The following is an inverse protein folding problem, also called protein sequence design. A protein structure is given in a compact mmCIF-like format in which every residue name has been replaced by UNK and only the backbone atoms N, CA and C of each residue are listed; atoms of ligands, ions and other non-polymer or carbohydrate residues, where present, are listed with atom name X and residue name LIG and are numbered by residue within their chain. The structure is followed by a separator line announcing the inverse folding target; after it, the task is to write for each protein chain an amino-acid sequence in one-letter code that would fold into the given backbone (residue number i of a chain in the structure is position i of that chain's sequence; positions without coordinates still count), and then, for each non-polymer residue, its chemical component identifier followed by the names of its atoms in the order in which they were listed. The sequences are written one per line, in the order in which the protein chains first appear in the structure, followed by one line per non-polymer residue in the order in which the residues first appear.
data_IF_044218782143
#
_entry.id   IF_044218782143
#
_cell.length_a   1.000
_cell.length_b   1.000
_cell.length_c   1.000
_cell.angle_alpha   90.00
_cell.angle_beta   90.00
_cell.angle_gamma   90.00
#
_symmetry.space_group_name_H-M   'P 1'
#
loop_
_entity.id
_entity.type
_entity.pdbx_description
1 polymer ?
#
# COMPACT_ATOMS: atom_id res chain seq x y z
N UNK A 1 11.94 -43.15 -69.92
CA UNK A 1 12.71 -41.74 -70.19
C UNK A 1 11.98 -41.09 -71.06
N UNK A 2 11.60 -39.80 -71.65
CA UNK A 2 11.43 -38.94 -71.98
C UNK A 2 10.89 -37.61 -71.25
N UNK A 3 11.06 -36.48 -71.33
CA UNK A 3 10.13 -35.28 -70.58
C UNK A 3 9.42 -34.68 -71.72
N UNK A 4 8.45 -34.08 -71.42
CA UNK A 4 8.06 -32.85 -72.05
C UNK A 4 7.06 -32.54 -71.07
N UNK A 5 7.35 -30.91 -71.39
CA UNK A 5 8.23 -29.65 -70.69
C UNK A 5 6.62 -28.67 -70.96
N UNK A 6 6.12 -28.01 -69.86
CA UNK A 6 5.22 -26.61 -69.82
C UNK A 6 4.92 -25.91 -70.70
N UNK A 7 3.95 -25.21 -71.51
CA UNK A 7 3.77 -24.01 -72.25
C UNK A 7 3.39 -22.83 -71.14
N UNK A 8 4.33 -22.06 -71.77
CA UNK A 8 4.47 -20.81 -70.46
C UNK A 8 3.41 -19.79 -71.32
N UNK A 9 2.67 -19.26 -70.99
CA UNK A 9 1.82 -17.70 -71.19
C UNK A 9 2.76 -16.62 -71.23
N UNK A 10 3.57 -16.06 -72.40
CA UNK A 10 3.81 -14.87 -72.10
C UNK A 10 2.54 -13.93 -71.96
N UNK A 11 2.62 -12.51 -71.61
CA UNK A 11 2.28 -11.22 -71.33
C UNK A 11 2.77 -10.20 -71.08
N UNK A 12 3.08 -9.16 -71.92
CA UNK A 12 3.93 -8.19 -72.10
C UNK A 12 3.16 -6.81 -71.56
N UNK A 13 4.38 -6.01 -71.30
CA UNK A 13 4.07 -4.47 -71.14
C UNK A 13 2.70 -3.84 -70.90
N UNK A 14 2.94 -2.77 -69.88
CA UNK A 14 3.00 -1.37 -69.91
C UNK A 14 3.32 -0.56 -68.66
N UNK A 15 4.80 -0.14 -68.52
CA UNK A 15 5.17 0.88 -67.31
C UNK A 15 4.88 2.33 -68.01
N UNK A 16 3.86 2.59 -66.74
CA UNK A 16 3.17 4.04 -66.95
C UNK A 16 4.42 4.46 -65.93
N UNK A 17 5.10 5.77 -66.49
CA UNK A 17 5.95 6.91 -65.87
C UNK A 17 4.60 7.76 -64.88
N UNK A 18 4.83 8.23 -64.21
CA UNK A 18 4.73 9.53 -63.37
C UNK A 18 5.62 9.86 -62.71
N UNK A 19 6.31 10.86 -62.86
CA UNK A 19 7.22 11.76 -61.77
C UNK A 19 5.95 12.73 -61.94
N UNK A 20 6.21 13.15 -60.52
CA UNK A 20 6.20 14.75 -59.85
C UNK A 20 6.42 14.24 -58.77
N UNK A 21 7.24 15.29 -57.60
CA UNK A 21 7.76 16.57 -56.78
C UNK A 21 8.11 15.02 -55.18
N UNK A 22 9.57 14.90 -55.66
CA UNK A 22 10.38 15.19 -53.99
C UNK A 22 10.00 16.48 -53.42
N UNK A 23 9.83 16.55 -52.73
CA UNK A 23 9.81 17.48 -51.50
C UNK A 23 10.76 17.50 -50.73
N UNK A 24 11.45 18.91 -50.97
CA UNK A 24 13.10 19.20 -50.21
C UNK A 24 13.12 19.05 -49.04
N UNK A 25 13.91 18.09 -48.35
CA UNK A 25 14.82 17.51 -47.10
C UNK A 25 15.11 18.41 -46.84
N UNK A 26 14.09 19.49 -45.72
CA UNK A 26 14.64 20.66 -44.62
C UNK A 26 15.35 19.10 -43.69
N UNK A 27 16.65 19.03 -43.51
CA UNK A 27 17.66 18.29 -42.81
C UNK A 27 16.86 19.40 -40.77
N UNK A 28 16.18 18.71 -40.51
CA UNK A 28 16.24 20.00 -39.35
C UNK A 28 16.94 19.12 -38.68
N UNK A 29 18.28 19.86 -38.49
CA UNK A 29 18.92 19.65 -37.58
C UNK A 29 17.94 19.41 -36.13
N UNK A 30 17.76 18.65 -35.68
CA UNK A 30 17.23 18.34 -34.15
C UNK A 30 18.30 18.32 -33.24
N UNK A 31 19.07 19.45 -33.31
CA UNK A 31 20.07 19.66 -31.94
C UNK A 31 19.03 19.20 -30.89
N UNK A 32 19.15 18.11 -30.29
CA UNK A 32 18.79 17.48 -28.72
C UNK A 32 19.75 18.39 -28.37
N UNK A 33 19.40 19.03 -27.85
CA UNK A 33 19.51 19.87 -26.38
C UNK A 33 19.95 18.82 -25.37
N UNK A 34 21.53 18.34 -25.37
CA UNK A 34 21.46 17.39 -24.43
C UNK A 34 20.44 17.78 -23.15
N UNK A 35 19.41 16.97 -22.79
CA UNK A 35 18.61 17.32 -21.91
C UNK A 35 19.31 16.90 -20.50
N UNK A 36 18.86 17.42 -19.33
CA UNK A 36 19.74 16.88 -18.12
C UNK A 36 18.87 15.07 -18.44
N UNK A 37 20.20 14.12 -18.44
CA UNK A 37 19.80 12.85 -18.40
C UNK A 37 19.58 12.60 -16.64
N UNK A 38 18.04 12.85 -16.24
CA UNK A 38 17.93 12.39 -15.18
C UNK A 38 18.65 11.42 -14.59
N UNK A 39 19.29 10.99 -13.68
CA UNK A 39 19.84 9.78 -13.20
C UNK A 39 18.79 9.22 -12.80
N UNK A 40 18.76 7.53 -13.34
CA UNK A 40 17.92 6.40 -13.73
C UNK A 40 17.93 6.86 -12.02
N UNK A 41 16.64 6.11 -11.30
CA UNK A 41 15.69 6.30 -9.91
C UNK A 41 17.06 5.13 -9.59
N UNK A 42 17.67 5.54 -8.31
CA UNK A 42 18.37 4.33 -7.35
C UNK A 42 18.39 4.20 -5.75
N UNK A 43 17.92 2.62 -5.60
CA UNK A 43 17.71 2.54 -4.15
C UNK A 43 19.24 1.91 -3.62
N UNK A 44 19.14 1.99 -1.92
CA UNK A 44 20.13 1.51 -1.88
C UNK A 44 19.78 0.68 -0.57
N UNK A 45 20.64 -0.20 -0.66
CA UNK A 45 20.26 -1.90 0.72
C UNK A 45 21.69 -2.68 0.84
N UNK A 46 21.28 -3.13 1.80
CA UNK A 46 22.64 -4.00 2.24
C UNK A 46 21.43 -5.38 1.96
N UNK A 47 22.78 -6.30 1.47
CA UNK A 47 22.56 -7.38 1.18
C UNK A 47 23.67 -8.42 1.88
N UNK A 48 23.47 -9.42 2.29
CA UNK A 48 23.96 -9.95 3.30
C UNK A 48 25.05 -9.01 3.85
N UNK A 49 25.18 -8.16 4.30
CA UNK A 49 25.47 -7.06 5.40
C UNK A 49 26.61 -6.07 4.16
N UNK A 50 26.37 -6.22 2.87
CA UNK A 50 27.14 -5.54 1.86
C UNK A 50 26.31 -4.62 1.51
N UNK A 51 26.46 -3.53 1.06
CA UNK A 51 26.16 -2.22 0.66
C UNK A 51 25.66 -2.74 -0.83
N UNK A 52 25.09 -2.08 -0.98
CA UNK A 52 24.53 -2.53 -2.98
C UNK A 52 23.18 -0.78 -3.51
N UNK A 53 24.13 -0.70 -4.04
CA UNK A 53 23.14 0.45 -4.56
C UNK A 53 22.65 0.22 -6.56
N UNK A 54 21.72 0.58 -6.89
CA UNK A 54 21.18 0.81 -8.05
C UNK A 54 19.83 0.42 -8.26
N UNK A 55 19.57 0.84 -9.86
CA UNK A 55 18.22 -0.03 -10.26
C UNK A 55 16.91 -1.06 -9.43
N UNK A 56 18.07 -2.02 -9.48
CA UNK A 56 17.62 -3.01 -9.50
C UNK A 56 18.72 -3.74 -8.41
N UNK A 57 18.20 -4.44 -6.97
CA UNK A 57 18.76 -5.04 -5.97
C UNK A 57 18.62 -6.92 -6.47
N UNK A 58 19.89 -7.45 -6.63
CA UNK A 58 19.92 -8.53 -6.86
C UNK A 58 20.54 -9.31 -5.87
N UNK A 59 19.95 -10.37 -4.61
CA UNK A 59 20.19 -11.41 -4.09
C UNK A 59 20.93 -12.29 -4.93
N UNK A 60 21.13 -13.45 -4.56
CA UNK A 60 21.90 -14.46 -4.77
C UNK A 60 21.00 -15.72 -4.77
N UNK A 61 21.41 -17.17 -4.98
CA UNK A 61 20.87 -17.87 -5.22
C UNK A 61 20.43 -19.39 -3.80
N UNK A 62 20.83 -18.53 -2.41
CA UNK A 62 20.85 -18.99 -1.53
C UNK A 62 20.43 -18.37 -0.38
N UNK A 63 19.62 -18.49 0.72
CA UNK A 63 19.12 -17.61 1.73
C UNK A 63 20.30 -16.43 1.91
N UNK A 64 19.34 -14.65 1.37
CA UNK A 64 19.48 -13.61 1.47
C UNK A 64 18.60 -13.11 2.79
N UNK A 65 19.92 -11.73 3.18
CA UNK A 65 19.41 -10.57 4.36
C UNK A 65 19.43 -9.77 3.52
N UNK A 66 18.41 -8.86 2.62
CA UNK A 66 18.17 -7.86 2.20
C UNK A 66 17.46 -6.37 2.94
N UNK A 67 18.12 -5.76 3.22
CA UNK A 67 17.42 -4.47 3.87
C UNK A 67 17.57 -3.04 3.14
N UNK A 68 16.36 -2.84 2.84
CA UNK A 68 16.49 -1.51 2.14
C UNK A 68 15.86 -0.02 3.49
N UNK A 69 16.98 0.63 3.96
CA UNK A 69 16.27 1.32 4.76
C UNK A 69 15.62 3.03 4.34
N UNK A 70 15.65 3.39 3.21
CA UNK A 70 14.99 4.39 2.50
C UNK A 70 13.67 4.31 1.78
N UNK A 71 13.10 2.99 2.09
CA UNK A 71 12.08 2.39 0.94
C UNK A 71 12.48 1.54 -0.29
N UNK A 72 11.54 1.55 -1.09
CA UNK A 72 11.69 1.17 -2.44
C UNK A 72 11.10 2.10 -3.32
N UNK A 73 11.74 2.83 -4.30
CA UNK A 73 11.16 3.91 -5.25
C UNK A 73 10.48 3.81 -6.41
N UNK A 74 10.10 4.41 -6.94
CA UNK A 74 9.19 4.19 -8.33
C UNK A 74 10.58 3.90 -9.30
N UNK A 75 10.08 3.02 -9.76
CA UNK A 75 11.09 2.23 -11.14
C UNK A 75 12.44 1.48 -10.58
N UNK A 76 12.20 0.99 -9.45
CA UNK A 76 13.59 0.69 -8.76
C UNK A 76 13.10 -0.69 -8.38
N UNK A 77 13.03 -2.30 -8.78
CA UNK A 77 13.33 -3.48 -7.82
C UNK A 77 14.60 -4.48 -6.85
N UNK A 78 13.64 -4.44 -5.92
CA UNK A 78 14.32 -5.96 -5.24
C UNK A 78 13.86 -6.97 -5.59
N UNK A 79 15.10 -8.04 -6.16
CA UNK A 79 14.75 -9.34 -6.46
C UNK A 79 15.54 -10.17 -5.74
N UNK A 80 14.87 -10.99 -4.76
CA UNK A 80 15.76 -11.98 -3.91
C UNK A 80 16.62 -12.66 -4.22
N UNK A 81 15.71 -13.90 -5.60
CA UNK A 81 16.64 -14.65 -5.85
C UNK A 81 15.78 -15.83 -5.47
N UNK A 82 16.68 -16.84 -5.42
CA UNK A 82 16.31 -18.45 -4.80
C UNK A 82 16.97 -18.60 -3.68
N UNK A 83 16.02 -19.36 -2.47
CA UNK A 83 16.36 -19.50 -1.19
C UNK A 83 14.86 -19.37 -0.46
N UNK A 84 15.51 -19.17 1.01
CA UNK A 84 14.83 -18.91 2.00
C UNK A 84 15.29 -17.29 2.11
N UNK A 85 14.40 -16.22 1.72
CA UNK A 85 15.08 -14.62 1.94
C UNK A 85 14.30 -14.00 2.96
N UNK A 86 15.27 -12.84 3.08
CA UNK A 86 14.41 -12.13 4.30
C UNK A 86 14.46 -10.21 3.64
N UNK A 87 13.07 -10.00 3.51
CA UNK A 87 13.77 -8.95 2.82
C UNK A 87 12.92 -7.59 3.73
N UNK A 88 13.47 -6.91 4.27
CA UNK A 88 13.30 -5.81 5.38
C UNK A 88 13.78 -4.21 4.32
N UNK A 89 12.22 -3.60 4.71
CA UNK A 89 11.98 -2.60 3.60
C UNK A 89 11.18 -1.52 4.61
N UNK A 90 12.09 -0.26 4.88
CA UNK A 90 11.42 0.82 5.70
C UNK A 90 11.61 2.13 5.02
N UNK A 91 10.79 3.00 5.06
CA UNK A 91 10.57 4.21 4.49
C UNK A 91 11.17 5.30 5.67
N UNK A 92 11.70 6.24 5.51
CA UNK A 92 12.07 6.88 6.08
C UNK A 92 11.03 8.00 6.89
N UNK A 93 11.15 8.06 8.66
CA UNK A 93 10.55 9.13 9.24
C UNK A 93 10.85 9.81 9.19
N UNK A 94 9.64 11.11 8.69
CA UNK A 94 9.97 12.60 8.46
C UNK A 94 10.32 13.50 9.76
N UNK A 95 11.78 13.46 10.15
CA UNK A 95 12.39 14.26 10.55
C UNK A 95 13.01 15.39 10.49
N UNK A 96 12.88 16.35 11.23
CA UNK A 96 13.56 17.34 10.99
C UNK A 96 12.74 18.31 9.93
N UNK A 97 11.67 18.44 9.64
CA UNK A 97 10.93 18.95 8.95
C UNK A 97 9.80 18.84 9.42
N UNK A 98 8.87 20.39 10.46
CA UNK A 98 7.63 20.16 10.71
C UNK A 98 6.74 19.56 9.74
N UNK A 99 5.84 18.71 10.32
CA UNK A 99 4.47 18.34 9.58
C UNK A 99 4.86 17.83 8.21
N UNK A 100 6.23 17.16 8.63
CA UNK A 100 6.78 16.61 6.99
C UNK A 100 5.97 15.06 6.94
N UNK A 101 5.71 14.54 6.02
CA UNK A 101 5.03 13.03 5.94
C UNK A 101 6.39 12.01 6.08
N UNK A 102 5.83 10.93 6.20
CA UNK A 102 6.57 9.67 6.21
C UNK A 102 6.69 9.19 4.75
N UNK A 103 8.18 8.78 4.60
CA UNK A 103 8.36 8.18 3.18
C UNK A 103 7.35 6.78 3.17
N UNK A 104 7.02 6.57 1.66
CA UNK A 104 6.24 5.35 1.10
C UNK A 104 7.29 4.06 1.29
N UNK A 105 7.14 2.97 1.96
CA UNK A 105 7.66 1.85 2.33
C UNK A 105 8.87 1.49 0.90
N UNK A 106 7.12 0.84 0.22
CA UNK A 106 7.06 0.29 -1.19
C UNK A 106 6.52 1.05 -2.30
N UNK A 107 7.57 1.33 -2.89
CA UNK A 107 6.86 2.54 -4.01
C UNK A 107 7.52 1.54 -5.39
N UNK A 108 7.77 0.58 -5.19
CA UNK A 108 9.20 -0.14 -6.27
C UNK A 108 8.39 -1.51 -7.00
N UNK A 109 9.21 -2.37 -6.78
CA UNK A 109 8.61 -3.62 -7.16
C UNK A 109 9.81 -4.55 -6.11
N UNK A 110 9.03 -5.29 -5.50
CA UNK A 110 9.83 -6.43 -4.20
C UNK A 110 9.47 -7.54 -4.85
N UNK A 111 10.07 -9.01 -5.04
CA UNK A 111 10.24 -9.93 -6.01
C UNK A 111 11.14 -10.88 -4.39
N UNK A 112 10.68 -11.82 -3.78
CA UNK A 112 10.86 -12.71 -3.28
C UNK A 112 11.89 -13.84 -3.83
N UNK A 113 10.78 -14.38 -5.23
CA UNK A 113 11.64 -14.99 -6.54
C UNK A 113 11.18 -16.97 -5.60
N UNK A 114 12.26 -17.57 -5.91
CA UNK A 114 11.84 -19.04 -5.56
C UNK A 114 12.59 -19.29 -4.05
N UNK A 115 11.45 -19.84 -3.26
CA UNK A 115 11.08 -20.19 -1.50
C UNK A 115 10.57 -19.81 -0.77
N UNK A 116 10.80 -19.50 0.42
CA UNK A 116 9.95 -19.86 1.24
C UNK A 116 10.12 -18.09 1.94
N UNK A 117 9.78 -17.01 1.48
CA UNK A 117 10.19 -15.70 1.81
C UNK A 117 10.08 -15.28 2.94
N UNK A 118 10.17 -14.21 3.83
CA UNK A 118 9.71 -13.39 5.21
C UNK A 118 10.15 -12.14 4.20
N UNK A 119 9.15 -11.36 3.93
CA UNK A 119 9.51 -9.77 3.83
C UNK A 119 8.16 -8.94 4.82
N UNK A 120 8.95 -8.11 4.74
CA UNK A 120 8.72 -6.72 5.68
C UNK A 120 8.87 -5.62 4.82
N UNK A 121 7.99 -5.02 5.09
CA UNK A 121 7.61 -3.77 4.83
C UNK A 121 6.71 -2.29 5.34
N UNK A 122 7.53 -1.48 5.98
CA UNK A 122 6.90 -0.70 6.56
C UNK A 122 7.14 0.50 6.19
N UNK A 123 6.34 1.71 6.09
CA UNK A 123 5.92 3.05 5.61
C UNK A 123 6.38 3.81 7.11
N UNK A 124 7.19 5.13 6.64
CA UNK A 124 7.88 5.93 7.64
C UNK A 124 6.65 6.57 8.52
N UNK A 125 7.15 6.96 9.85
CA UNK A 125 6.23 8.24 10.54
C UNK A 125 6.32 9.33 10.29
N UNK A 126 4.90 10.33 9.84
CA UNK A 126 5.00 11.46 9.78
C UNK A 126 5.67 12.65 11.25
N UNK A 127 6.20 13.00 10.49
CA UNK A 127 6.74 14.11 12.03
C UNK A 127 5.49 14.76 12.46
N UNK A 128 5.98 15.54 13.71
CA UNK A 128 4.86 16.29 14.84
C UNK A 128 4.56 17.20 14.26
N UNK A 129 3.64 18.24 14.30
CA UNK A 129 3.13 19.62 14.33
C UNK A 129 4.03 20.45 15.05
N UNK A 130 4.88 21.38 15.09
CA UNK A 130 5.64 22.62 15.84
C UNK A 130 4.56 23.30 17.00
N UNK A 131 3.96 24.08 16.23
CA UNK A 131 3.30 25.23 17.11
C UNK A 131 1.46 25.20 16.69
N UNK A 132 1.88 25.56 15.13
CA UNK A 132 0.02 25.54 14.61
C UNK A 132 0.16 24.98 13.64
N UNK A 133 1.06 24.10 13.32
CA UNK A 133 0.91 23.42 12.40
C UNK A 133 0.23 21.98 12.73
N UNK A 134 -0.21 21.66 11.49
CA UNK A 134 -0.67 19.77 11.46
C UNK A 134 0.38 18.89 12.14
N UNK A 135 0.24 17.64 12.19
CA UNK A 135 0.89 16.42 11.92
C UNK A 135 1.04 15.98 10.91
N UNK A 136 2.00 15.43 10.62
CA UNK A 136 3.00 14.86 9.03
C UNK A 136 1.94 13.58 9.00
N UNK A 137 1.26 13.60 7.67
CA UNK A 137 1.31 12.40 7.28
C UNK A 137 1.62 11.10 7.19
N UNK A 138 1.75 9.70 8.25
CA UNK A 138 2.71 8.92 7.93
C UNK A 138 2.64 8.23 6.64
N UNK A 139 3.49 7.82 5.78
CA UNK A 139 3.66 6.70 4.70
C UNK A 139 2.95 5.48 4.33
N UNK A 140 2.71 5.03 3.46
CA UNK A 140 2.36 4.28 2.86
C UNK A 140 2.85 2.98 2.81
N UNK A 141 2.92 1.75 3.51
CA UNK A 141 3.53 0.34 3.35
C UNK A 141 4.13 0.01 2.03
N UNK A 142 3.05 0.00 1.24
CA UNK A 142 3.23 -0.61 -0.41
C UNK A 142 2.06 0.01 -0.98
N UNK A 143 2.85 1.00 -2.11
CA UNK A 143 1.77 1.55 -3.71
C UNK A 143 2.21 1.32 -4.72
N UNK A 144 2.86 -0.28 -4.32
CA UNK A 144 2.78 -1.21 -5.85
C UNK A 144 2.62 -2.39 -5.51
N UNK A 145 4.27 -3.28 -6.08
CA UNK A 145 4.16 -4.52 -6.34
C UNK A 145 5.07 -5.35 -5.26
N UNK A 146 4.43 -6.02 -4.85
CA UNK A 146 5.07 -7.38 -3.65
C UNK A 146 4.52 -8.65 -4.34
N UNK A 147 5.37 -9.30 -4.90
CA UNK A 147 5.10 -10.95 -5.33
C UNK A 147 6.35 -11.66 -4.27
N UNK A 148 5.76 -12.76 -3.78
CA UNK A 148 6.25 -13.71 -2.65
C UNK A 148 6.69 -14.75 -3.77
N UNK A 149 6.46 -14.98 -4.31
CA UNK A 149 7.35 -16.02 -5.66
C UNK A 149 6.85 -17.46 -5.65
N UNK A 150 7.73 -18.04 -5.54
CA UNK A 150 7.24 -19.85 -4.68
C UNK A 150 7.09 -19.83 -3.40
N UNK A 151 6.57 -21.61 -3.31
CA UNK A 151 6.96 -21.52 -1.72
C UNK A 151 5.64 -21.31 -1.32
N UNK A 152 6.38 -20.73 0.36
CA UNK A 152 5.07 -20.46 1.06
C UNK A 152 5.84 -18.98 1.97
N UNK A 153 5.45 -17.86 1.62
CA UNK A 153 5.99 -16.80 2.13
C UNK A 153 5.43 -16.27 3.35
N UNK A 154 5.84 -15.24 3.97
CA UNK A 154 5.44 -14.40 5.42
C UNK A 154 5.99 -12.92 4.91
N UNK A 155 4.85 -12.47 4.44
CA UNK A 155 5.08 -10.88 4.23
C UNK A 155 4.07 -10.49 5.18
N UNK A 156 4.50 -9.07 5.54
CA UNK A 156 3.95 -7.99 6.31
C UNK A 156 4.12 -6.48 5.86
N UNK A 157 3.09 -6.05 6.13
CA UNK A 157 3.19 -4.48 5.15
C UNK A 157 2.32 -3.65 5.90
N UNK A 158 2.74 -2.69 6.57
CA UNK A 158 2.60 -1.45 7.86
C UNK A 158 2.81 -0.19 7.10
N UNK A 159 2.02 0.38 7.16
CA UNK A 159 1.91 2.06 7.19
C UNK A 159 1.95 3.02 8.49
N UNK A 160 2.89 3.72 8.45
CA UNK A 160 3.63 4.37 9.39
C UNK A 160 2.46 5.10 10.05
N UNK A 161 2.88 5.65 10.91
CA UNK A 161 1.92 6.59 11.89
C UNK A 161 1.95 7.68 11.45
N UNK A 162 0.54 8.61 11.86
CA UNK A 162 0.49 10.36 11.42
C UNK A 162 1.12 10.83 12.88
N UNK A 163 1.55 11.59 12.14
CA UNK A 163 2.44 12.97 13.64
C UNK A 163 1.19 13.51 14.46
N UNK A 164 1.38 13.90 15.86
CA UNK A 164 0.66 14.56 16.83
C UNK A 164 0.38 15.82 15.95
N UNK A 165 -0.54 16.86 16.29
CA UNK A 165 -0.88 18.22 16.13
C UNK A 165 0.16 18.93 16.90
N UNK A 166 0.31 20.30 16.32
CA UNK A 166 1.39 21.36 17.11
C UNK A 166 0.74 22.02 18.50
N UNK A 167 1.43 22.08 19.43
CA UNK A 167 1.21 22.20 20.60
C UNK A 167 0.11 23.71 21.01
N UNK A 168 -0.20 24.85 19.87
CA UNK A 168 -1.31 25.33 19.91
C UNK A 168 -2.77 25.58 19.57
N UNK A 169 -2.35 24.77 18.39
CA UNK A 169 -3.41 24.29 17.22
C UNK A 169 -3.15 23.30 16.22
N UNK A 170 -3.31 21.95 16.13
CA UNK A 170 -3.01 21.17 15.17
C UNK A 170 -3.88 20.01 15.29
N UNK A 171 -4.16 19.47 13.71
CA UNK A 171 -4.58 18.64 14.05
C UNK A 171 -3.61 17.22 13.84
N UNK A 172 -4.24 16.54 14.20
CA UNK A 172 -3.40 15.12 14.20
C UNK A 172 -3.06 14.74 12.17
N UNK A 173 -2.42 14.20 12.13
CA UNK A 173 -1.75 13.28 10.95
C UNK A 173 -2.46 12.21 10.87
N UNK A 174 -2.83 11.89 9.21
CA UNK A 174 -3.40 10.43 9.00
C UNK A 174 -2.66 9.49 9.29
N UNK A 175 -3.00 8.15 9.43
CA UNK A 175 -1.64 7.20 9.43
C UNK A 175 -1.67 6.78 8.03
N UNK A 176 -0.66 6.17 7.51
CA UNK A 176 -0.38 5.53 6.18
C UNK A 176 -1.09 3.97 5.82
N UNK A 177 -1.61 3.78 4.83
CA UNK A 177 -2.57 2.55 4.30
C UNK A 177 -1.17 1.23 4.28
N UNK A 178 -1.88 0.52 4.85
CA UNK A 178 -0.91 -1.29 4.91
C UNK A 178 -0.01 -1.15 3.49
N UNK A 179 -1.71 -1.42 3.02
CA UNK A 179 -1.45 -1.80 1.36
C UNK A 179 -2.37 -0.85 0.16
N UNK A 180 -1.67 -0.11 -0.76
CA UNK A 180 -2.74 0.55 -1.61
C UNK A 180 -1.63 0.57 -2.69
N UNK A 181 -0.95 -1.11 -2.94
CA UNK A 181 -0.39 -1.18 -4.48
C UNK A 181 -1.51 -3.27 -4.11
N UNK A 182 -0.58 -3.68 -5.00
CA UNK A 182 -0.68 -5.35 -5.77
C UNK A 182 0.27 -6.10 -4.50
N UNK A 183 -0.16 -7.06 -4.01
CA UNK A 183 0.57 -8.10 -3.17
C UNK A 183 0.13 -9.76 -3.79
N UNK A 184 0.82 -10.06 -4.34
CA UNK A 184 0.66 -12.24 -4.71
C UNK A 184 1.64 -13.00 -4.28
N UNK A 185 0.61 -14.01 -3.67
CA UNK A 185 2.30 -14.85 -2.72
C UNK A 185 1.19 -16.01 -2.98
N UNK A 186 2.05 -16.98 -2.25
CA UNK A 186 1.05 -18.17 -1.15
C UNK A 186 1.63 -17.86 0.43
N UNK A 187 0.84 -18.25 0.91
CA UNK A 187 1.43 -18.31 2.70
C UNK A 187 0.58 -17.42 3.33
N UNK A 188 1.34 -16.48 3.81
CA UNK A 188 0.78 -15.52 4.57
C UNK A 188 0.83 -13.87 4.37
N UNK A 189 -0.01 -13.37 4.23
CA UNK A 189 0.23 -11.68 4.32
C UNK A 189 -0.98 -11.04 5.01
N UNK A 190 0.24 -10.01 6.47
CA UNK A 190 -0.24 -9.42 6.82
C UNK A 190 -0.22 -7.70 6.73
N UNK A 191 -1.16 -6.79 6.45
CA UNK A 191 -1.06 -5.56 5.88
C UNK A 191 -2.66 -5.05 7.06
N UNK A 192 -1.59 -3.94 7.84
CA UNK A 192 -2.18 -2.92 8.59
C UNK A 192 -1.53 -1.49 8.47
N UNK A 193 -2.88 -0.94 8.74
CA UNK A 193 -2.80 0.74 8.59
C UNK A 193 -2.14 1.22 9.58
N UNK A 194 -1.63 2.40 9.68
CA UNK A 194 -0.66 3.19 10.55
C UNK A 194 -2.29 3.44 11.18
N UNK A 195 -2.09 3.92 12.84
CA UNK A 195 -2.37 4.57 13.29
C UNK A 195 -2.48 6.30 12.84
N UNK A 196 -3.76 6.83 13.23
CA UNK A 196 -3.82 8.48 13.25
C UNK A 196 -3.27 8.98 14.47
N UNK A 197 -2.51 10.54 14.23
CA UNK A 197 -2.10 11.07 15.11
C UNK A 197 -3.19 11.90 16.07
N UNK A 198 -2.51 12.48 17.25
CA UNK A 198 -3.60 12.99 18.14
C UNK A 198 -3.56 14.28 17.77
N UNK A 199 -4.68 15.35 18.23
CA UNK A 199 -4.78 16.12 18.21
C UNK A 199 -4.16 16.70 19.33
N UNK A 200 -3.30 18.32 19.44
CA UNK A 200 -2.89 19.12 20.62
C UNK A 200 -3.70 20.42 20.14
N UNK A 201 -4.25 20.70 21.48
CA UNK A 201 -4.66 22.25 22.31
C UNK A 201 -4.54 21.98 23.26
N UNK A 202 -3.85 23.00 24.47
CA UNK A 202 -4.14 23.50 25.67
C UNK A 202 -4.98 24.19 25.93
N UNK A 203 -5.26 25.37 24.54
CA UNK A 203 -5.95 26.69 24.37
C UNK A 203 -7.27 26.62 24.53
N UNK A 204 -7.92 25.12 24.03
CA UNK A 204 -9.21 24.46 23.87
C UNK A 204 -9.66 25.46 22.70
N UNK A 205 -8.76 25.02 21.68
CA UNK A 205 -9.03 25.54 20.03
C UNK A 205 -9.41 24.22 19.39
N UNK A 206 -10.70 23.81 18.29
CA UNK A 206 -10.52 23.68 17.61
C UNK A 206 -9.38 22.61 16.96
N UNK A 207 -9.28 21.52 17.34
CA UNK A 207 -8.33 20.23 16.63
C UNK A 207 -8.67 19.10 16.43
N UNK A 208 -8.48 18.35 15.54
CA UNK A 208 -8.92 17.04 14.74
C UNK A 208 -7.75 16.03 15.36
N UNK A 209 -8.77 14.89 16.00
CA UNK A 209 -7.55 13.51 15.91
C UNK A 209 -7.54 12.94 14.47
N UNK A 210 -5.82 12.89 13.86
CA UNK A 210 -6.16 12.30 12.61
C UNK A 210 -6.46 10.98 12.28
N UNK A 211 -7.05 10.52 11.05
CA UNK A 211 -7.79 9.21 10.99
C UNK A 211 -6.16 8.25 10.77
N UNK A 212 -7.23 6.96 11.09
CA UNK A 212 -6.57 6.05 10.86
C UNK A 212 -5.86 5.45 9.58
N UNK A 213 -4.90 4.74 8.92
CA UNK A 213 -4.94 4.36 7.58
C UNK A 213 -5.74 2.46 7.52
N UNK A 214 -5.90 2.41 6.33
CA UNK A 214 -6.04 1.35 5.89
C UNK A 214 -5.00 0.03 6.03
N UNK A 215 -5.93 -0.98 6.58
CA UNK A 215 -5.21 -2.30 6.36
C UNK A 215 -4.64 -2.81 4.91
N UNK A 216 -5.50 -2.45 4.05
CA UNK A 216 -5.83 -2.13 1.94
C UNK A 216 -6.20 -1.92 1.17
N UNK A 217 -6.72 -0.90 0.36
CA UNK A 217 -6.99 -0.17 -0.12
C UNK A 217 -6.71 -0.25 -1.65
N UNK A 218 -5.95 -1.49 -1.74
CA UNK A 218 -5.50 -2.38 -3.39
C UNK A 218 -5.67 -4.00 -3.40
N UNK A 219 -4.93 -4.33 -4.19
CA UNK A 219 -5.12 -5.97 -4.22
C UNK A 219 -4.40 -7.03 -3.41
N UNK A 220 -5.01 -7.71 -2.71
CA UNK A 220 -4.51 -9.12 -2.13
C UNK A 220 -4.82 -10.42 -2.93
N UNK A 221 -3.70 -10.70 -3.33
CA UNK A 221 -4.06 -12.38 -4.15
C UNK A 221 -3.30 -13.40 -3.16
N UNK A 222 -3.86 -14.24 -2.82
CA UNK A 222 -3.17 -15.47 -2.20
C UNK A 222 -4.11 -16.74 -2.73
N UNK A 223 -3.55 -16.99 -4.00
CA UNK A 223 -4.58 -18.26 -4.25
C UNK A 223 -3.53 -19.54 -4.70
N UNK A 224 -4.54 -20.41 -4.71
CA UNK A 224 -3.50 -21.87 -5.22
C UNK A 224 -3.06 -22.97 -4.05
N UNK A 225 -2.91 -22.07 -2.99
CA UNK A 225 -2.95 -23.45 -1.31
C UNK A 225 -3.81 -22.90 -0.33
N UNK A 226 -4.59 -24.47 0.03
CA UNK A 226 -5.96 -24.04 1.03
C UNK A 226 -4.97 -23.52 2.86
N UNK A 227 -3.88 -23.67 2.73
CA UNK A 227 -3.57 -23.04 3.86
C UNK A 227 -2.94 -21.27 4.10
N UNK A 228 -3.40 -20.94 2.60
CA UNK A 228 -3.17 -19.57 2.57
C UNK A 228 -3.70 -18.46 4.07
N UNK A 229 -3.12 -17.43 4.32
CA UNK A 229 -3.67 -16.78 5.11
C UNK A 229 -4.08 -15.32 5.14
N UNK A 230 -4.63 -14.48 5.19
CA UNK A 230 -4.77 -13.12 5.15
C UNK A 230 -5.30 -12.36 6.60
N UNK A 231 -4.21 -11.74 7.23
CA UNK A 231 -4.91 -10.55 8.13
C UNK A 231 -4.62 -9.27 8.06
N UNK A 232 -5.78 -8.58 7.53
CA UNK A 232 -5.96 -7.40 7.65
C UNK A 232 -6.00 -6.66 8.42
N UNK A 233 -5.80 -5.48 8.88
CA UNK A 233 -6.54 -4.78 10.02
C UNK A 233 -5.95 -2.93 9.55
N UNK A 234 -7.17 -2.02 10.13
CA UNK A 234 -7.13 -0.94 9.93
C UNK A 234 -6.63 -0.51 11.20
N UNK A 235 -5.94 0.63 10.72
CA UNK A 235 -5.26 1.72 12.05
C UNK A 235 -6.16 2.65 12.77
N UNK A 236 -5.78 3.01 13.94
CA UNK A 236 -6.80 3.62 14.85
C UNK A 236 -7.01 5.15 14.59
N UNK A 237 -7.70 5.85 14.75
CA UNK A 237 -8.12 7.21 14.60
C UNK A 237 -7.81 7.76 15.75
N UNK A 238 -6.91 8.93 15.90
CA UNK A 238 -6.06 9.70 16.72
C UNK A 238 -7.16 10.37 17.22
N UNK A 239 -6.94 11.14 18.89
CA UNK A 239 -7.87 11.69 19.74
C UNK A 239 -8.01 12.85 19.23
N UNK A 240 -8.67 13.87 19.79
CA UNK A 240 -9.02 15.39 19.54
C UNK A 240 -8.42 15.95 20.67
N UNK A 241 -8.16 17.40 20.23
CA UNK A 241 -8.23 18.20 21.71
C UNK A 241 -9.52 18.68 22.18
N UNK A 242 -9.68 19.43 23.04
CA UNK A 242 -10.86 19.74 24.28
C UNK A 242 -11.85 20.06 23.47
N UNK A 243 -11.74 20.49 21.98
CA UNK A 243 -12.89 20.76 20.94
C UNK A 243 -13.51 20.26 20.38
N UNK A 244 -12.35 19.60 19.79
CA UNK A 244 -12.09 18.97 18.40
C UNK A 244 -12.94 17.80 17.98
N UNK A 245 -12.90 16.97 16.77
CA UNK A 245 -13.65 15.67 16.52
C UNK A 245 -12.78 14.66 16.76
N UNK A 246 -12.94 13.47 16.87
CA UNK A 246 -12.50 12.27 16.97
C UNK A 246 -11.60 11.51 15.43
N UNK A 247 -10.52 11.62 15.45
CA UNK A 247 -10.08 10.75 13.79
C UNK A 247 -11.02 9.35 13.46
N UNK A 248 -11.42 9.18 11.96
CA UNK A 248 -11.66 8.28 12.18
C UNK A 248 -10.81 6.99 12.08
N UNK A 249 -11.63 5.78 12.08
CA UNK A 249 -10.71 4.27 12.55
C UNK A 249 -10.32 3.81 11.05
N UNK A 250 -9.24 3.63 10.16
CA UNK A 250 -9.29 3.38 8.85
C UNK A 250 -9.88 1.71 8.50
N UNK A 251 -10.75 1.23 7.59
CA UNK A 251 -10.71 -0.21 7.13
C UNK A 251 -9.69 -1.32 7.00
N UNK A 252 -10.59 -2.47 7.27
CA UNK A 252 -9.49 -3.91 6.98
C UNK A 252 -9.13 -3.18 5.57
N UNK A 253 -10.13 -3.93 4.94
CA UNK A 253 -10.01 -3.52 2.91
C UNK A 253 -10.81 -2.73 2.84
N UNK A 254 -10.22 -1.79 1.63
CA UNK A 254 -11.29 -1.18 0.94
C UNK A 254 -10.84 -1.46 -0.18
N UNK A 255 -10.11 -2.36 -0.74
CA UNK A 255 -9.79 -3.32 -2.15
C UNK A 255 -10.22 -4.60 -2.61
N UNK A 256 -9.72 -5.11 -3.36
CA UNK A 256 -10.40 -6.40 -3.80
C UNK A 256 -9.11 -7.51 -3.13
N UNK A 257 -9.39 -8.44 -2.21
CA UNK A 257 -8.45 -9.79 -1.64
C UNK A 257 -9.52 -10.95 -1.97
N UNK A 258 -8.53 -11.36 -2.70
CA UNK A 258 -8.96 -13.02 -2.77
C UNK A 258 -7.98 -14.03 -2.10
N UNK A 259 -8.83 -15.05 -1.48
CA UNK A 259 -8.26 -15.81 -0.37
C UNK A 259 -8.69 -16.91 -0.43
N UNK A 260 -7.55 -17.91 -0.99
CA UNK A 260 -7.68 -19.50 -0.94
C UNK A 260 -6.88 -19.84 0.24
N UNK A 261 -8.21 -19.90 1.30
CA UNK A 261 -7.72 -20.48 2.62
C UNK A 261 -8.59 -19.76 3.53
N UNK A 262 -7.64 -19.17 4.82
CA UNK A 262 -7.83 -18.15 5.96
C UNK A 262 -8.03 -17.01 5.47
N UNK A 263 -9.19 -15.96 6.59
CA UNK A 263 -9.20 -14.62 6.63
C UNK A 263 -9.45 -14.35 8.10
N UNK A 264 -8.55 -12.94 8.42
CA UNK A 264 -8.93 -11.91 9.88
C UNK A 264 -8.96 -10.77 9.35
N UNK A 265 -10.21 -9.97 9.50
CA UNK A 265 -10.03 -8.82 8.62
C UNK A 265 -10.56 -7.48 9.79
N UNK A 266 -10.08 -6.85 10.20
CA UNK A 266 -10.73 -5.87 11.11
C UNK A 266 -10.53 -4.06 10.75
N UNK A 267 -11.68 -3.51 10.79
CA UNK A 267 -11.91 -2.18 11.30
C UNK A 267 -11.32 -1.76 12.22
N UNK A 268 -10.61 -0.56 12.39
CA UNK A 268 -10.37 0.29 13.48
C UNK A 268 -11.04 0.96 14.38
N UNK A 269 -10.79 1.03 15.30
CA UNK A 269 -11.77 2.26 16.23
C UNK A 269 -11.94 3.66 15.62
N UNK A 270 -12.42 4.35 15.99
CA UNK A 270 -12.64 6.00 15.70
C UNK A 270 -11.93 6.15 17.25
N UNK A 271 -11.42 7.15 16.58
CA UNK A 271 -10.53 7.96 18.16
C UNK A 271 -11.68 9.11 18.60
N UNK A 272 -11.00 9.33 20.17
CA UNK A 272 -12.32 10.37 20.91
C UNK A 272 -12.05 11.47 20.95
N UNK A 273 -13.25 12.32 20.33
CA UNK A 273 -13.61 12.79 20.71
C UNK A 273 -13.30 14.39 21.67
N UNK A 274 -12.63 15.55 21.88
CA UNK A 274 -12.66 16.46 22.86
C UNK A 274 -14.10 16.42 23.90
N UNK A 275 -13.42 16.87 25.44
CA UNK A 275 -14.94 17.32 25.85
C UNK A 275 -15.63 18.32 25.80
N UNK A 276 -15.52 19.31 24.76
CA UNK A 276 -16.50 20.40 24.36
C UNK A 276 -16.61 19.96 22.99
N UNK A 277 -16.05 19.01 22.35
CA UNK A 277 -15.92 18.58 20.85
C UNK A 277 -17.69 18.01 20.88
N UNK A 278 -17.62 18.25 19.34
CA UNK A 278 -19.25 17.67 18.78
C UNK A 278 -19.04 16.23 18.43
N UNK A 279 -17.86 15.87 17.70
CA UNK A 279 -18.31 14.11 17.31
C UNK A 279 -17.14 13.27 17.77
N UNK A 280 -17.80 12.01 18.33
CA UNK A 280 -16.45 11.23 18.45
C UNK A 280 -15.80 10.50 16.81
N UNK A 281 -14.70 10.24 16.43
CA UNK A 281 -14.51 9.30 15.51
C UNK A 281 -15.43 8.24 15.17
N UNK A 282 -15.65 7.76 13.86
CA UNK A 282 -16.69 6.68 13.07
C UNK A 282 -15.38 5.17 13.44
N UNK A 283 -15.74 4.49 13.58
CA UNK A 283 -15.05 3.00 13.72
C UNK A 283 -14.87 2.51 12.36
N UNK A 284 -13.88 1.91 11.71
CA UNK A 284 -13.84 1.22 10.15
C UNK A 284 -14.28 0.31 10.04
N UNK A 285 -14.62 0.10 8.91
CA UNK A 285 -15.02 -1.32 8.37
C UNK A 285 -14.30 -2.44 7.98
N UNK A 286 -15.45 -3.66 8.34
CA UNK A 286 -13.93 -4.97 8.36
C UNK A 286 -13.73 -5.05 6.65
N UNK A 287 -14.48 -5.39 5.63
CA UNK A 287 -14.24 -5.25 4.50
C UNK A 287 -15.73 -4.04 3.92
N UNK A 288 -15.08 -3.25 3.10
CA UNK A 288 -15.91 -2.34 2.28
C UNK A 288 -15.93 -2.71 1.08
N UNK A 289 -15.02 -3.36 0.12
CA UNK A 289 -15.18 -3.44 -1.11
C UNK A 289 -15.93 -5.43 -1.51
N UNK A 290 -14.34 -5.51 -1.95
CA UNK A 290 -14.38 -7.18 -2.64
C UNK A 290 -14.01 -8.06 -2.08
N UNK A 291 -14.25 -8.79 -1.05
CA UNK A 291 -13.68 -10.48 -0.59
C UNK A 291 -14.03 -11.58 -1.28
N UNK A 292 -13.09 -12.18 -1.45
CA UNK A 292 -13.41 -13.41 -2.15
C UNK A 292 -12.78 -14.81 -1.25
N UNK A 293 -13.07 -15.56 -0.49
CA UNK A 293 -12.44 -16.70 0.49
C UNK A 293 -13.02 -17.92 -0.37
N UNK A 294 -11.85 -18.89 -1.00
CA UNK A 294 -12.34 -20.03 -1.52
C UNK A 294 -11.31 -20.78 -0.41
N UNK A 295 -12.05 -21.87 -0.16
CA UNK A 295 -11.27 -23.16 0.70
C UNK A 295 -11.53 -24.00 1.39
N UNK A 296 -10.77 -25.42 1.78
CA UNK A 296 -11.94 -26.60 2.10
C UNK A 296 -12.09 -26.14 3.73
N UNK A 297 -11.35 -25.47 3.91
CA UNK A 297 -11.32 -24.97 5.63
C UNK A 297 -12.43 -24.15 6.14
N UNK A 298 -13.65 -24.92 6.72
CA UNK A 298 -14.77 -23.76 7.50
C UNK A 298 -14.74 -23.84 8.70
N UNK A 299 -15.09 -22.90 9.33
CA UNK A 299 -15.15 -21.22 8.71
C UNK A 299 -13.88 -20.69 7.96
N UNK A 300 -13.95 -20.05 7.10
CA UNK A 300 -12.91 -19.67 6.56
C UNK A 300 -12.67 -18.32 6.84
N UNK A 301 -12.68 -17.87 8.48
CA UNK A 301 -12.27 -16.85 8.65
C UNK A 301 -13.12 -15.60 9.56
N UNK A 302 -12.95 -14.65 10.48
CA UNK A 302 -13.69 -13.37 10.62
C UNK A 302 -13.32 -11.97 9.83
N UNK A 303 -14.19 -11.32 10.05
CA UNK A 303 -14.96 -9.93 9.79
C UNK A 303 -15.21 -9.10 10.72
N UNK A 304 -13.90 -8.22 11.29
CA UNK A 304 -14.81 -7.41 12.46
C UNK A 304 -14.72 -5.72 12.36
N UNK A 305 -15.90 -5.18 12.37
CA UNK A 305 -16.28 -3.72 12.18
C UNK A 305 -15.35 -3.08 13.31
N UNK A 306 -14.86 -1.86 13.32
CA UNK A 306 -14.13 -0.82 14.17
C UNK A 306 -15.32 -0.46 15.17
N UNK A 307 -15.32 -0.47 16.32
CA UNK A 307 -16.03 0.43 17.11
C UNK A 307 -15.98 2.29 17.34
N UNK A 308 -17.09 2.58 17.04
CA UNK A 308 -17.03 4.51 17.09
C UNK A 308 -16.16 4.35 18.78
N UNK A 309 -15.94 5.76 17.96
CA UNK A 309 -15.01 6.64 19.43
C UNK A 309 -15.96 7.59 20.42
N UNK A 310 -15.64 7.49 21.34
CA UNK A 310 -17.01 8.12 22.45
C UNK A 310 -16.85 9.97 22.09
N UNK A 311 -17.48 10.51 22.59
CA UNK A 311 -18.43 11.69 21.60
C UNK A 311 -19.25 12.90 22.15
N UNK A 312 -19.92 13.80 21.73
CA UNK A 312 -21.19 14.18 21.37
C UNK A 312 -22.10 14.74 20.17
N UNK A 313 -22.66 13.87 19.60
CA UNK A 313 -22.71 12.25 19.62
C UNK A 313 -21.56 11.41 19.49
N UNK A 314 -21.49 10.25 19.97
CA UNK A 314 -20.47 8.97 20.16
C UNK A 314 -20.48 8.61 18.63
N UNK A 315 -19.00 8.82 18.05
CA UNK A 315 -18.95 8.08 16.57
C UNK A 315 -19.70 6.59 16.14
N UNK A 316 -20.35 6.67 15.11
CA UNK A 316 -20.59 5.45 14.74
C UNK A 316 -19.71 3.80 14.68
N UNK A 317 -20.60 3.06 14.64
CA UNK A 317 -19.56 1.54 14.79
C UNK A 317 -19.50 1.33 13.14
N UNK A 318 -18.59 0.69 12.71
CA UNK A 318 -17.91 0.25 11.25
C UNK A 318 -18.63 -1.16 11.53
N UNK A 319 -19.34 -1.22 10.02
CA UNK A 319 -19.84 -2.42 9.55
C UNK A 319 -18.60 -3.80 9.40
N UNK A 320 -18.90 -5.09 10.00
CA UNK A 320 -18.17 -6.04 9.20
C UNK A 320 -17.85 -5.98 7.94
N UNK A 321 -18.92 -5.92 7.21
CA UNK A 321 -19.22 -6.10 5.45
C UNK A 321 -19.38 -5.02 5.12
N UNK A 322 -19.03 -4.14 4.74
CA UNK A 322 -20.10 -3.28 3.64
C UNK A 322 -20.45 -3.58 2.44
N UNK A 323 -18.98 -4.54 1.88
CA UNK A 323 -18.82 -4.66 0.54
C UNK A 323 -19.82 -6.44 0.25
N UNK A 324 -19.37 -6.32 -1.50
CA UNK A 324 -19.49 -7.96 -1.97
C UNK A 324 -18.71 -8.89 -0.91
N UNK A 325 -19.17 -9.95 -0.62
CA UNK A 325 -18.65 -11.50 0.15
C UNK A 325 -18.62 -12.24 -0.75
N UNK A 326 -18.07 -13.04 -1.01
CA UNK A 326 -17.92 -14.75 -1.38
C UNK A 326 -17.43 -15.32 -0.37
N UNK A 327 -17.92 -16.74 -0.05
CA UNK A 327 -17.25 -17.62 1.28
C UNK A 327 -18.26 -17.47 2.52
N UNK A 328 -17.62 -18.19 3.42
CA UNK A 328 -18.56 -18.60 4.96
C UNK A 328 -17.26 -17.75 5.33
N UNK A 329 -17.52 -16.96 6.15
CA UNK A 329 -16.53 -16.07 7.19
C UNK A 329 -17.83 -15.34 8.30
N UNK A 330 -17.34 -15.12 9.48
CA UNK A 330 -18.14 -14.87 10.69
C UNK A 330 -17.96 -13.48 10.82
N UNK A 331 -19.50 -12.23 10.55
CA UNK A 331 -19.23 -11.59 10.32
C UNK A 331 -19.57 -10.74 11.69
N UNK A 332 -18.99 -9.30 12.64
CA UNK A 332 -19.40 -8.98 13.80
C UNK A 332 -19.14 -7.45 13.39
N UNK A 333 -19.74 -6.77 13.12
CA UNK A 333 -20.03 -5.48 13.31
C UNK A 333 -19.49 -4.65 14.74
N UNK A 334 -18.95 -3.18 14.63
CA UNK A 334 -18.11 -2.56 15.76
C UNK A 334 -19.61 -2.38 16.55
N UNK A 335 -19.32 -1.63 17.69
CA UNK A 335 -20.21 -0.88 18.19
C UNK A 335 -20.13 0.62 18.60
N UNK A 336 -21.45 1.27 18.51
CA UNK A 336 -20.96 2.46 18.72
C UNK A 336 -20.66 3.24 19.62
N UNK A 337 -19.83 4.15 19.75
CA UNK A 337 -19.10 4.96 20.74
C UNK A 337 -19.79 5.61 21.91
N UNK A 338 -19.48 5.89 23.04
CA UNK A 338 -20.27 6.19 24.40
C UNK A 338 -20.20 7.37 23.95
N UNK A 339 -21.68 7.98 23.91
CA UNK A 339 -22.09 9.18 24.00
C UNK A 339 -21.88 9.86 25.32
N UNK A 340 -20.84 10.91 25.41
CA UNK A 340 -20.52 11.68 26.65
C UNK A 340 -21.88 12.39 27.09
N UNK A 341 -21.65 12.80 28.51
CA UNK A 341 -23.25 13.73 29.20
C UNK A 341 -22.60 15.18 28.86
#
# INVERSE_FOLDING_TARGET
MSVYRPSVCSVSWRATLSATAALAAACGMVVAIPGQASAAPSITCTVNFVEVSGTTIHGTSGDDTIRCGEGVVRGTSVEAGAGNDTIIVLGETSSGTPSGNGQIGNDGTIDGGPGNDTIFVRGGDGDDGYVTDRGGNGGDGNNRTILGGGGIDHITVIGGSGGEGGIKRGDGGTGGIGNDGNITAQGTVIAGGGPGGSAMSPANWDADGGAGGDGSNSEIYLLGNPDNRAVISGGRGGNASASGEGGNGGHGTDGVTQVTGTVDIRGANGGRAGHQGEEGGNGGHGNNDQLVVTGPTLPAGTLLGGNGGPGRPGGGAGLANNGALTGEVTALDGTTGLTLP
#
